data_IF_113927212094
#
_entry.id   IF_113927212094
#
_cell.length_a   1.000
_cell.length_b   1.000
_cell.length_c   1.000
_cell.angle_alpha   90.00
_cell.angle_beta   90.00
_cell.angle_gamma   90.00
#
_symmetry.space_group_name_H-M   'P 1'
#
loop_
_entity.id
_entity.type
_entity.pdbx_description
1 polymer ?
#
# COMPACT_ATOMS: atom_id res chain seq x y z
N UNK A 1 -11.30 -24.67 20.47
CA UNK A 1 -11.36 -23.96 19.69
C UNK A 1 -12.21 -24.33 18.24
N UNK A 2 -12.64 -23.59 17.89
CA UNK A 2 -13.43 -23.50 16.52
C UNK A 2 -12.74 -23.61 15.35
N UNK A 3 -12.41 -24.57 14.57
CA UNK A 3 -11.42 -24.96 13.42
C UNK A 3 -11.84 -23.82 12.22
N UNK A 4 -13.14 -23.16 12.40
CA UNK A 4 -13.54 -21.61 11.43
C UNK A 4 -12.70 -20.61 11.87
N UNK A 5 -12.56 -20.65 13.18
CA UNK A 5 -12.09 -19.59 13.70
C UNK A 5 -10.89 -19.30 13.13
N UNK A 6 -9.72 -20.27 13.44
CA UNK A 6 -8.58 -20.61 13.20
C UNK A 6 -8.29 -20.83 11.73
N UNK A 7 -9.53 -20.51 10.86
CA UNK A 7 -9.11 -21.16 9.49
C UNK A 7 -9.56 -19.56 8.82
N UNK A 8 -9.88 -19.02 9.38
CA UNK A 8 -10.26 -17.43 9.10
C UNK A 8 -9.58 -16.41 9.56
N UNK A 9 -8.59 -16.44 10.73
CA UNK A 9 -7.34 -15.86 11.16
C UNK A 9 -6.04 -16.42 10.33
N UNK A 10 -5.97 -17.75 10.11
CA UNK A 10 -4.71 -17.93 9.33
C UNK A 10 -4.80 -17.83 7.51
N UNK A 11 -6.23 -17.36 6.97
CA UNK A 11 -6.27 -16.76 5.86
C UNK A 11 -5.51 -15.93 5.60
N UNK A 12 -4.49 -15.87 4.28
CA UNK A 12 -3.74 -15.01 3.56
C UNK A 12 -4.16 -13.89 3.66
N UNK A 13 -3.54 -12.45 3.36
CA UNK A 13 -3.96 -11.25 3.35
C UNK A 13 -4.23 -11.43 1.47
N UNK A 14 -4.85 -10.70 0.86
CA UNK A 14 -4.75 -10.05 -0.20
C UNK A 14 -3.15 -9.72 -0.73
N UNK A 15 -2.32 -9.71 -1.18
CA UNK A 15 -1.08 -9.60 -1.83
C UNK A 15 -1.07 -9.05 -3.22
N UNK A 16 -0.48 -8.39 -3.79
CA UNK A 16 -0.11 -8.02 -5.16
C UNK A 16 1.67 -7.52 -5.25
N UNK A 17 1.97 -7.83 -6.61
CA UNK A 17 3.35 -7.55 -6.72
C UNK A 17 3.47 -5.80 -7.69
N UNK A 18 4.32 -5.49 -7.81
CA UNK A 18 4.58 -4.32 -8.71
C UNK A 18 4.04 -4.52 -10.03
N UNK A 19 4.08 -5.28 -10.72
CA UNK A 19 3.32 -6.01 -11.99
C UNK A 19 1.94 -5.58 -11.80
N UNK A 20 1.20 -5.44 -10.50
CA UNK A 20 -0.29 -5.29 -10.60
C UNK A 20 -0.35 -3.84 -10.16
N UNK A 21 0.48 -2.77 -9.60
CA UNK A 21 0.21 -1.69 -9.43
C UNK A 21 0.61 -1.12 -11.16
N UNK A 22 1.04 -1.20 -11.52
CA UNK A 22 1.68 -0.68 -12.97
C UNK A 22 0.39 -0.72 -13.96
N UNK A 23 -0.17 -2.08 -13.58
CA UNK A 23 -1.18 -2.56 -14.66
C UNK A 23 -2.45 -1.49 -14.11
N UNK A 24 -2.39 -1.22 -12.94
CA UNK A 24 -4.06 -0.78 -12.14
C UNK A 24 -3.68 0.56 -12.21
N UNK A 25 -2.60 1.34 -12.00
CA UNK A 25 -2.49 2.85 -12.41
C UNK A 25 -3.38 3.36 -13.05
N UNK A 26 -4.21 4.59 -12.41
CA UNK A 26 -5.06 5.31 -13.18
C UNK A 26 -6.53 4.24 -12.70
N UNK A 27 -6.35 3.08 -12.00
CA UNK A 27 -7.83 2.14 -12.25
C UNK A 27 -8.05 1.89 -10.86
N UNK A 28 -7.57 2.30 -9.96
CA UNK A 28 -7.41 1.82 -8.35
C UNK A 28 -6.93 3.21 -7.55
N UNK A 29 -8.14 3.11 -6.74
CA UNK A 29 -7.40 4.21 -5.81
C UNK A 29 -6.22 3.64 -4.40
N UNK A 30 -5.07 4.26 -5.26
CA UNK A 30 -3.98 4.07 -4.39
C UNK A 30 -3.75 5.07 -2.74
N UNK A 31 -3.27 4.03 -1.70
CA UNK A 31 -3.57 4.78 -0.71
C UNK A 31 -2.19 4.26 0.20
N UNK A 32 -1.42 5.20 0.27
CA UNK A 32 -0.12 4.94 1.36
C UNK A 32 -0.61 4.91 2.85
N UNK A 33 0.01 4.44 3.54
CA UNK A 33 -0.15 4.16 5.29
C UNK A 33 1.69 4.98 5.83
N UNK A 34 2.14 5.53 4.76
CA UNK A 34 3.28 6.21 5.11
C UNK A 34 3.10 7.00 6.66
N UNK A 35 3.93 7.25 7.94
CA UNK A 35 3.54 8.44 8.66
C UNK A 35 3.83 10.16 7.58
N UNK A 36 3.52 11.25 8.30
CA UNK A 36 3.35 12.33 7.89
C UNK A 36 4.66 12.87 7.46
N UNK A 37 5.97 12.47 8.19
CA UNK A 37 7.17 12.90 7.35
C UNK A 37 7.93 12.31 6.58
N UNK A 38 7.22 11.05 6.29
CA UNK A 38 8.05 10.26 5.12
C UNK A 38 7.13 10.62 3.95
N UNK A 39 5.87 11.56 3.36
CA UNK A 39 5.01 11.10 2.46
C UNK A 39 5.56 12.04 1.70
N UNK A 40 7.05 12.90 1.68
CA UNK A 40 6.93 13.83 0.31
C UNK A 40 7.50 13.00 -0.99
N UNK A 41 7.54 11.88 -1.03
CA UNK A 41 7.96 11.37 -1.82
C UNK A 41 6.99 9.75 -2.15
N UNK A 42 6.08 10.25 -3.24
CA UNK A 42 5.04 8.59 -2.81
C UNK A 42 4.55 8.18 -4.50
N UNK A 43 4.24 6.86 -4.87
CA UNK A 43 4.00 6.42 -6.03
C UNK A 43 3.10 7.11 -6.67
N UNK A 44 3.30 7.95 -8.16
CA UNK A 44 2.11 8.93 -8.91
C UNK A 44 1.02 7.84 -8.27
N UNK A 45 0.05 9.23 -8.68
CA UNK A 45 -1.35 8.89 -8.38
C UNK A 45 -1.78 8.05 -6.90
N UNK A 46 -0.83 8.24 -5.99
CA UNK A 46 -1.44 8.10 -4.85
C UNK A 46 -2.46 9.18 -4.40
N UNK A 47 -3.73 8.96 -4.05
CA UNK A 47 -4.47 9.73 -2.75
C UNK A 47 -4.27 10.61 -1.82
N UNK A 48 -4.29 11.87 -1.92
CA UNK A 48 -3.53 12.45 -0.47
C UNK A 48 -4.89 12.31 0.93
N UNK A 49 -4.71 12.84 1.57
CA UNK A 49 -5.77 12.53 2.93
C UNK A 49 -6.89 12.68 2.48
N UNK A 50 -7.63 14.46 2.17
CA UNK A 50 -8.98 14.00 1.97
C UNK A 50 -9.15 13.66 1.21
N UNK A 51 -8.87 13.36 -0.24
CA UNK A 51 -8.86 12.62 -1.53
C UNK A 51 -9.52 10.94 -0.63
N UNK A 52 -8.68 10.69 0.10
CA UNK A 52 -8.41 9.19 0.35
C UNK A 52 -9.96 8.98 1.31
N UNK A 53 -10.15 10.28 2.31
CA UNK A 53 -11.17 10.34 2.44
C UNK A 53 -12.72 10.05 1.94
N UNK A 54 -12.37 11.09 1.07
CA UNK A 54 -13.42 11.35 0.37
C UNK A 54 -14.12 10.32 -0.18
N UNK A 55 -12.85 9.52 -0.86
CA UNK A 55 -13.15 8.25 -1.30
C UNK A 55 -13.88 6.84 -0.40
N UNK A 56 -12.88 7.37 0.47
CA UNK A 56 -13.68 5.78 1.56
C UNK A 56 -15.35 6.74 2.15
N UNK A 57 -15.49 7.24 2.55
CA UNK A 57 -16.72 8.12 2.32
C UNK A 57 -17.92 7.67 1.39
N UNK A 58 -17.46 7.78 0.27
CA UNK A 58 -18.61 7.45 -0.71
C UNK A 58 -18.64 5.76 -0.91
N UNK A 59 -17.11 5.11 -0.90
CA UNK A 59 -17.88 3.94 -0.85
C UNK A 59 -18.62 3.02 0.66
N UNK A 60 -18.52 3.65 1.23
CA UNK A 60 -19.73 3.54 2.62
C UNK A 60 -20.75 3.90 2.70
N UNK A 61 -21.41 5.13 2.08
CA UNK A 61 -22.37 5.87 1.70
C UNK A 61 -23.28 5.37 0.76
N UNK A 62 -22.52 4.42 -0.24
CA UNK A 62 -22.99 4.34 -1.76
C UNK A 62 -23.71 3.14 -1.90
N UNK A 63 -23.26 2.56 -1.28
CA UNK A 63 -23.82 0.97 -1.08
C UNK A 63 -23.34 0.10 -2.43
N UNK A 64 -22.82 0.86 -3.34
CA UNK A 64 -22.42 0.14 -5.06
C UNK A 64 -20.80 -0.07 -4.62
N UNK A 65 -20.69 -1.64 -5.54
CA UNK A 65 -19.69 -2.47 -5.28
C UNK A 65 -18.70 -1.87 -6.89
N UNK A 66 -19.51 -1.06 -7.36
CA UNK A 66 -18.79 -0.92 -8.55
C UNK A 66 -17.60 0.08 -8.61
N UNK A 67 -17.29 0.13 -7.25
CA UNK A 67 -15.74 1.02 -6.71
C UNK A 67 -14.44 0.54 -7.44
N UNK A 68 -13.44 1.13 -7.72
CA UNK A 68 -11.74 0.53 -8.19
C UNK A 68 -11.49 0.23 -7.15
N UNK A 69 -10.67 -0.99 -7.37
CA UNK A 69 -9.69 -1.66 -6.25
C UNK A 69 -9.23 -0.62 -5.28
N UNK A 70 -8.85 -0.87 -4.02
CA UNK A 70 -8.20 -0.05 -3.53
C UNK A 70 -6.76 -1.08 -3.35
N UNK A 71 -5.76 -0.33 -3.12
CA UNK A 71 -4.47 -0.83 -3.46
C UNK A 71 -3.60 0.21 -2.09
N UNK A 72 -3.23 -0.46 -1.16
CA UNK A 72 -2.49 -0.14 -0.07
C UNK A 72 -0.99 -0.33 -0.23
N UNK A 73 0.04 0.63 0.20
CA UNK A 73 1.31 0.36 0.58
C UNK A 73 1.71 1.00 1.50
N UNK A 74 2.54 0.50 2.16
CA UNK A 74 3.72 1.20 3.00
C UNK A 74 5.36 1.51 2.99
N UNK A 75 6.16 1.88 3.75
CA UNK A 75 7.76 2.01 3.61
C UNK A 75 8.20 0.90 2.75
N UNK A 76 8.07 -0.31 3.43
CA UNK A 76 8.50 -1.73 2.53
C UNK A 76 8.02 -3.04 2.75
N UNK A 77 8.40 -4.17 2.54
CA UNK A 77 7.80 -5.15 2.80
C UNK A 77 7.61 -5.89 4.61
N UNK A 78 8.31 -5.18 4.99
CA UNK A 78 8.56 -5.24 6.54
C UNK A 78 7.35 -4.13 7.53
N UNK A 79 6.84 -3.47 6.40
CA UNK A 79 5.74 -2.76 7.20
C UNK A 79 4.46 -3.00 7.66
N UNK A 80 4.04 -3.34 8.99
CA UNK A 80 2.83 -4.16 9.53
C UNK A 80 1.57 -3.08 8.68
N UNK A 81 1.50 -1.72 8.97
CA UNK A 81 0.36 -0.89 8.81
C UNK A 81 -0.65 -0.45 7.57
N UNK A 82 -0.24 -0.89 6.39
CA UNK A 82 -0.76 -1.44 5.45
C UNK A 82 -2.16 -2.19 5.48
N UNK A 83 -1.38 -3.24 6.26
CA UNK A 83 -1.99 -4.45 6.73
C UNK A 83 -3.38 -4.48 7.36
N UNK A 84 -2.60 -3.55 8.87
CA UNK A 84 -3.54 -2.80 9.64
C UNK A 84 -4.77 -2.53 8.85
N UNK A 85 -4.47 -1.37 8.06
CA UNK A 85 -4.99 -0.39 7.23
C UNK A 85 -6.51 -1.37 6.63
N UNK A 86 -5.63 -2.82 5.82
CA UNK A 86 -6.55 -3.64 4.92
C UNK A 86 -7.89 -4.17 5.81
N UNK A 87 -7.51 -4.84 7.16
CA UNK A 87 -7.89 -5.15 8.27
C UNK A 87 -9.48 -4.40 8.56
N UNK A 88 -8.98 -2.80 8.93
CA UNK A 88 -9.90 -1.81 9.09
C UNK A 88 -11.09 -2.18 7.88
N UNK A 89 -10.32 -1.42 6.69
CA UNK A 89 -11.35 -1.68 6.23
C UNK A 89 -12.25 -2.57 5.43
N UNK A 90 -11.78 -3.73 5.42
CA UNK A 90 -12.49 -5.04 5.44
C UNK A 90 -13.34 -5.23 6.61
N UNK A 91 -13.09 -4.74 7.70
CA UNK A 91 -14.24 -4.52 8.58
C UNK A 91 -15.20 -3.44 8.59
N UNK A 92 -14.78 -2.68 8.00
CA UNK A 92 -16.43 -2.48 7.52
C UNK A 92 -16.83 -2.14 6.32
N UNK A 93 -16.78 -3.63 5.82
CA UNK A 93 -17.83 -4.00 4.76
C UNK A 93 -17.26 -3.58 2.65
N UNK A 94 -15.63 -3.19 2.98
CA UNK A 94 -14.94 -2.77 1.61
C UNK A 94 -14.34 -4.22 1.48
N UNK A 95 -14.79 -4.87 0.70
CA UNK A 95 -14.18 -6.23 0.10
C UNK A 95 -12.82 -5.87 -0.91
N UNK A 96 -12.43 -5.32 -1.98
CA UNK A 96 -11.82 -4.90 -3.02
C UNK A 96 -10.64 -4.97 -2.42
N UNK A 97 -9.55 -4.59 -1.17
CA UNK A 97 -8.89 -4.60 -0.77
C UNK A 97 -7.61 -5.22 -0.93
N UNK A 98 -6.47 -4.02 -1.68
CA UNK A 98 -5.48 -5.19 -1.80
C UNK A 98 -4.05 -4.62 -1.10
N UNK A 99 -2.82 -5.40 -0.71
CA UNK A 99 -1.53 -4.83 -0.63
C UNK A 99 -0.57 -4.97 -1.34
N UNK A 100 0.03 -3.46 -1.57
CA UNK A 100 1.07 -4.08 -2.23
C UNK A 100 2.48 -4.24 -1.28
N UNK A 101 2.82 -5.43 -1.03
CA UNK A 101 3.64 -5.42 -0.35
C UNK A 101 4.84 -5.28 -0.46
N UNK A 102 5.67 -4.84 -1.39
CA UNK A 102 7.01 -4.30 -1.81
C UNK A 102 7.22 -2.89 -1.07
N UNK A 103 6.18 -2.36 -1.21
CA UNK A 103 5.94 -1.01 -1.10
C UNK A 103 6.73 0.22 -1.09
N UNK A 104 7.19 1.62 -0.86
CA UNK A 104 7.99 2.47 -1.61
C UNK A 104 9.42 2.37 -1.12
N UNK A 105 9.76 1.28 -0.84
CA UNK A 105 11.25 0.75 -0.83
C UNK A 105 11.50 0.48 -2.39
N UNK A 106 10.69 -1.37 -2.50
CA UNK A 106 10.92 -1.53 -3.55
C UNK A 106 10.45 -0.77 -4.78
N UNK A 107 9.21 0.38 -4.92
CA UNK A 107 9.14 0.88 -6.05
C UNK A 107 10.14 2.22 -6.20
N UNK A 108 10.66 2.10 -5.04
CA UNK A 108 12.07 3.44 -5.64
C UNK A 108 13.06 2.83 -5.86
N UNK A 109 13.24 1.28 -5.96
CA UNK A 109 14.62 0.54 -5.95
C UNK A 109 14.39 0.33 -7.77
N UNK A 110 12.65 0.26 -7.81
CA UNK A 110 12.57 -0.21 -9.21
C UNK A 110 13.19 1.02 -10.18
N UNK A 111 12.38 2.05 -9.87
CA UNK A 111 12.29 3.45 -10.32
C UNK A 111 14.09 4.05 -10.77
N UNK A 112 15.06 3.05 -9.61
CA UNK A 112 16.03 3.48 -10.18
C UNK A 112 17.31 2.86 -10.99
N UNK A 113 16.36 1.57 -10.96
CA UNK A 113 17.03 0.37 -12.39
C UNK A 113 16.18 0.95 -13.53
N UNK A 114 14.96 0.99 -14.04
CA UNK A 114 14.03 1.14 -14.98
C UNK A 114 13.89 2.48 -15.36
N UNK A 115 13.96 3.66 -14.77
CA UNK A 115 13.52 4.47 -14.67
C UNK A 115 12.15 5.36 -14.07
N UNK A 116 11.93 6.66 -14.26
CA UNK A 116 10.75 7.33 -14.10
C UNK A 116 9.14 6.97 -14.58
N UNK A 117 9.56 7.00 -15.64
CA UNK A 117 8.34 6.93 -16.92
C UNK A 117 8.01 5.29 -16.56
N UNK A 118 8.62 3.99 -16.42
CA UNK A 118 7.83 3.12 -15.45
C UNK A 118 7.34 2.93 -14.48
N UNK A 119 8.46 3.86 -13.67
CA UNK A 119 8.29 3.80 -11.76
C UNK A 119 8.01 5.21 -11.27
N UNK A 120 7.01 5.50 -12.22
CA UNK A 120 6.76 7.53 -11.73
C UNK A 120 6.58 7.59 -10.44
N UNK A 121 6.54 8.65 -9.44
CA UNK A 121 6.64 8.84 -8.36
C UNK A 121 6.00 10.84 -8.51
N UNK A 122 5.75 11.37 -7.25
CA UNK A 122 5.16 12.78 -6.92
C UNK A 122 6.10 13.70 -7.65
N UNK A 123 7.48 13.15 -6.44
CA UNK A 123 9.11 13.85 -6.71
C UNK A 123 10.07 13.33 -7.20
N UNK A 124 11.11 14.20 -7.60
CA UNK A 124 12.14 13.38 -8.27
C UNK A 124 12.63 12.48 -7.48
N UNK A 125 13.14 10.96 -7.29
CA UNK A 125 13.55 10.38 -6.78
C UNK A 125 15.40 10.34 -6.28
N UNK A 126 15.79 11.40 -7.04
CA UNK A 126 16.97 11.90 -7.02
C UNK A 126 17.57 13.12 -5.59
N UNK A 127 16.55 13.38 -4.66
CA UNK A 127 16.66 13.76 -3.99
C UNK A 127 16.56 12.75 -2.23
N UNK A 128 16.00 11.28 -2.70
CA UNK A 128 15.83 10.47 -1.75
C UNK A 128 16.73 9.48 -1.52
N UNK A 129 17.20 9.46 -0.23
CA UNK A 129 17.60 8.42 0.28
C UNK A 129 17.22 6.79 0.42
N UNK A 130 17.24 6.01 -0.41
CA UNK A 130 16.76 4.57 -0.88
C UNK A 130 16.70 3.74 0.73
N UNK A 131 17.62 4.65 1.70
CA UNK A 131 18.08 3.12 2.42
C UNK A 131 17.30 3.88 3.51
N UNK A 132 16.24 5.25 3.59
CA UNK A 132 15.97 5.44 4.51
C UNK A 132 14.31 4.60 4.41
N UNK A 133 13.81 4.53 3.43
CA UNK A 133 12.94 3.33 3.54
C UNK A 133 13.44 1.79 3.92
N UNK A 134 14.17 1.14 3.61
CA UNK A 134 15.00 -0.11 3.85
C UNK A 134 14.36 -0.72 5.11
N UNK A 135 13.60 -2.14 4.78
CA UNK A 135 12.91 -2.74 6.11
C UNK A 135 14.54 -3.31 7.39
N UNK A 136 13.61 -3.04 8.39
CA UNK A 136 14.36 -3.23 9.87
C UNK A 136 15.30 -4.31 9.71
N UNK A 137 16.48 -4.29 10.22
CA UNK A 137 17.80 -5.39 10.11
C UNK A 137 17.21 -5.97 11.00
N UNK A 138 16.84 -7.67 10.94
CA UNK A 138 16.04 -8.30 11.90
C UNK A 138 16.76 -9.12 12.81
N UNK A 139 18.38 -9.16 11.94
CA UNK A 139 19.50 -9.98 12.93
C UNK A 139 19.64 -9.02 14.14
N UNK A 140 20.33 -7.75 13.88
CA UNK A 140 20.41 -7.34 14.83
C UNK A 140 19.39 -6.96 16.29
N UNK A 141 18.42 -7.48 16.17
CA UNK A 141 17.40 -7.44 17.03
C UNK A 141 17.35 -8.65 17.79
N UNK A 142 18.25 -9.53 17.90
CA UNK A 142 18.22 -10.82 17.77
C UNK A 142 20.06 -10.82 18.58
N UNK A 143 21.12 -10.47 18.39
CA UNK A 143 21.83 -10.22 19.21
C UNK A 143 22.04 -8.81 19.47
#
# INVERSE_FOLDING_TARGET
>A
MNRLVEWAFSKPAKKIGFEDVVQQRGKCALINTLPPSKQECLISGTLDLKQEEDFINSLLTKYTNTSKPIILYGLNACDETPYQKQRQLLSLGISEVWVYSGGLFEWLLLQDVYGETEFPTTTAAKTNDLLMFRPSMVLSRVF
#
